data_IF_360229877789
#
_entry.id   IF_360229877789
#
_cell.length_a   1.000
_cell.length_b   1.000
_cell.length_c   1.000
_cell.angle_alpha   90.00
_cell.angle_beta   90.00
_cell.angle_gamma   90.00
#
_symmetry.space_group_name_H-M   'P 1'
#
loop_
_entity.id
_entity.type
_entity.pdbx_description
1 polymer ?
#
# COMPACT_ATOMS: atom_id res chain seq x y z
N UNK A 1 17.79 -7.27 2.11
CA UNK A 1 17.60 -8.67 2.73
C UNK A 1 16.25 -9.31 1.23
N UNK A 2 16.50 -10.57 1.61
CA UNK A 2 15.54 -11.76 0.79
C UNK A 2 15.10 -12.93 1.80
N UNK A 3 14.31 -13.45 1.60
CA UNK A 3 13.41 -14.30 2.38
C UNK A 3 12.26 -15.04 1.50
N UNK A 4 12.38 -16.08 2.13
CA UNK A 4 11.06 -17.31 1.82
C UNK A 4 9.71 -17.18 2.25
N UNK A 5 8.93 -16.49 1.53
CA UNK A 5 7.18 -16.40 1.91
C UNK A 5 6.58 -17.47 0.98
N UNK A 6 5.37 -17.95 1.70
CA UNK A 6 4.90 -19.22 1.21
C UNK A 6 5.49 -19.84 -0.08
N UNK A 7 7.30 -19.95 0.29
CA UNK A 7 7.56 -20.59 -0.84
C UNK A 7 8.46 -20.06 -1.90
N UNK A 8 8.10 -18.69 -2.07
CA UNK A 8 8.97 -17.87 -3.09
C UNK A 8 9.66 -16.93 -2.37
N UNK A 9 10.94 -16.51 -2.97
CA UNK A 9 12.19 -15.92 -2.71
C UNK A 9 11.20 -14.42 -3.44
N UNK A 10 11.70 -13.64 -2.17
CA UNK A 10 10.50 -12.21 -2.13
C UNK A 10 12.15 -11.28 -1.55
N UNK A 11 12.31 -10.18 -2.20
CA UNK A 11 13.55 -9.10 -1.86
C UNK A 11 12.96 -8.35 -1.25
N UNK A 12 13.27 -7.60 -0.08
CA UNK A 12 12.89 -6.18 0.62
C UNK A 12 14.19 -5.78 1.05
N UNK A 13 13.91 -4.54 1.41
CA UNK A 13 14.55 -3.09 2.54
C UNK A 13 13.68 -3.12 4.00
N UNK A 14 14.24 -3.09 4.78
CA UNK A 14 13.95 -3.13 6.53
C UNK A 14 15.45 -3.04 7.25
N UNK A 15 14.88 -2.16 8.00
CA UNK A 15 15.86 -2.46 9.25
C UNK A 15 16.44 -3.43 9.94
N UNK A 16 15.36 -4.21 10.73
CA UNK A 16 15.62 -5.56 10.98
C UNK A 16 13.89 -6.20 10.24
N UNK A 17 13.87 -7.46 10.54
CA UNK A 17 13.19 -8.61 10.35
C UNK A 17 12.99 -9.59 11.65
N UNK A 18 11.55 -9.98 11.82
CA UNK A 18 11.51 -11.39 13.19
C UNK A 18 10.50 -12.36 12.29
N UNK A 19 10.81 -13.55 12.32
CA UNK A 19 10.03 -15.14 11.53
C UNK A 19 8.50 -14.95 12.49
N UNK A 20 7.40 -14.77 12.16
CA UNK A 20 6.13 -15.49 13.14
C UNK A 20 5.12 -16.64 12.66
N UNK A 21 4.34 -16.65 13.01
CA UNK A 21 3.39 -17.42 12.46
C UNK A 21 2.65 -16.54 11.35
N UNK A 22 2.71 -17.00 10.30
CA UNK A 22 2.02 -17.01 8.83
C UNK A 22 3.03 -15.77 7.92
N UNK A 23 4.07 -15.14 8.69
CA UNK A 23 5.23 -14.06 8.05
C UNK A 23 6.71 -14.01 8.59
N UNK A 24 6.60 -12.44 8.64
CA UNK A 24 7.43 -11.79 8.95
C UNK A 24 7.32 -9.79 9.71
N UNK A 25 7.80 -9.91 10.61
CA UNK A 25 7.38 -8.91 11.16
C UNK A 25 8.82 -7.87 10.98
N UNK A 26 8.72 -6.56 9.79
CA UNK A 26 9.44 -5.62 9.87
C UNK A 26 9.73 -4.78 10.73
N UNK A 27 11.02 -4.32 10.57
CA UNK A 27 10.81 -3.14 11.46
C UNK A 27 11.56 -1.44 10.31
N UNK A 28 11.11 -0.61 10.58
CA UNK A 28 12.10 0.58 9.93
C UNK A 28 11.18 1.53 9.58
N UNK A 29 11.47 3.42 9.58
CA UNK A 29 10.14 3.75 9.34
C UNK A 29 9.59 3.89 7.83
N UNK A 30 10.67 3.32 6.94
CA UNK A 30 10.35 2.99 5.90
C UNK A 30 11.00 1.70 5.52
N UNK A 31 9.85 0.81 4.98
CA UNK A 31 10.02 -0.15 4.45
C UNK A 31 9.97 -0.39 3.01
N UNK A 32 10.67 -1.38 2.15
CA UNK A 32 10.23 -1.68 1.30
C UNK A 32 9.89 -3.19 0.72
N UNK A 33 8.97 -3.45 -0.16
CA UNK A 33 9.09 -5.03 -0.51
C UNK A 33 8.77 -5.11 -2.20
N UNK A 34 9.16 -5.82 -2.73
CA UNK A 34 9.61 -6.21 -4.21
C UNK A 34 8.51 -7.23 -4.69
N UNK A 35 7.58 -7.38 -5.30
CA UNK A 35 6.72 -8.48 -5.74
C UNK A 35 7.59 -8.98 -6.86
N UNK A 36 8.01 -10.71 -6.52
CA UNK A 36 8.69 -11.29 -7.04
C UNK A 36 7.70 -11.85 -8.73
N UNK A 37 6.72 -10.94 -8.70
CA UNK A 37 5.47 -11.47 -9.61
C UNK A 37 4.83 -9.36 -11.03
N UNK A 38 5.14 -9.58 -12.33
CA UNK A 38 4.26 -8.42 -12.97
C UNK A 38 2.85 -8.11 -11.55
N UNK A 39 3.15 -7.61 -10.58
CA UNK A 39 1.86 -6.72 -10.37
C UNK A 39 0.93 -6.02 -11.17
N UNK A 40 -0.06 -6.24 -11.29
CA UNK A 40 -1.33 -6.06 -12.09
C UNK A 40 -2.39 -5.09 -11.19
N UNK A 41 -2.55 -5.11 -9.84
CA UNK A 41 -3.92 -4.83 -9.39
C UNK A 41 -2.94 -4.37 -7.78
N UNK A 42 -3.54 -3.50 -7.28
CA UNK A 42 -3.16 -3.27 -6.03
C UNK A 42 -4.53 -2.95 -5.22
N UNK A 43 -4.43 -3.39 -3.83
CA UNK A 43 -5.20 -3.27 -2.89
C UNK A 43 -5.14 -1.76 -2.19
N UNK A 44 -5.94 -0.82 -2.21
CA UNK A 44 -6.10 0.25 -2.02
C UNK A 44 -7.11 0.30 -0.77
N UNK A 45 -6.30 0.49 0.63
CA UNK A 45 -7.07 1.11 1.62
C UNK A 45 -7.55 2.13 2.06
N UNK A 46 -8.63 2.88 1.75
CA UNK A 46 -8.81 4.10 2.21
C UNK A 46 -8.66 4.87 4.04
N UNK A 47 -8.46 5.77 4.21
CA UNK A 47 -8.46 6.04 5.58
C UNK A 47 -9.23 5.99 6.89
N UNK A 48 -10.85 5.97 6.28
CA UNK A 48 -11.45 6.10 7.29
C UNK A 48 -13.02 5.39 6.87
N UNK A 49 -14.47 5.30 7.48
CA UNK A 49 -15.11 4.92 7.74
C UNK A 49 -16.09 4.81 5.95
N UNK A 50 -16.11 6.03 5.56
CA UNK A 50 -16.56 6.57 4.10
C UNK A 50 -15.65 5.94 3.15
N UNK A 51 -14.31 6.20 3.18
CA UNK A 51 -13.23 6.24 2.19
C UNK A 51 -13.09 4.63 1.45
N UNK A 52 -12.73 4.61 -0.09
CA UNK A 52 -13.07 4.06 -0.79
C UNK A 52 -11.90 2.66 -0.72
N UNK A 53 -12.64 1.48 -0.18
CA UNK A 53 -11.46 0.20 -0.08
C UNK A 53 -11.59 -0.70 -1.08
N UNK A 54 -10.84 -0.80 -2.18
CA UNK A 54 -10.94 -1.53 -3.46
C UNK A 54 -9.53 -1.87 -3.98
N UNK A 55 -9.79 -3.03 -4.89
CA UNK A 55 -8.76 -3.34 -5.82
C UNK A 55 -8.84 -2.46 -6.93
N UNK A 56 -7.45 -1.77 -7.02
CA UNK A 56 -6.95 -0.91 -8.43
C UNK A 56 -5.93 -1.34 -9.21
N UNK A 57 -6.54 -0.94 -10.49
CA UNK A 57 -5.36 -0.90 -11.90
C UNK A 57 -3.93 -0.19 -11.45
N UNK A 58 -3.34 -0.87 -11.40
CA UNK A 58 -1.70 0.37 -11.60
C UNK A 58 -1.05 0.64 -12.66
N UNK A 59 -2.09 0.09 -14.06
CA UNK A 59 -1.94 1.03 -15.45
C UNK A 59 -2.66 2.16 -15.10
N UNK A 60 -3.51 2.36 -14.42
CA UNK A 60 -4.70 3.76 -14.54
C UNK A 60 -4.23 4.55 -13.60
N UNK A 61 -4.36 5.90 -14.25
CA UNK A 61 -3.94 7.38 -13.17
C UNK A 61 -4.91 7.62 -12.32
N UNK A 62 -4.88 7.34 -10.28
CA UNK A 62 -5.92 8.05 -9.71
C UNK A 62 -6.27 9.31 -10.34
N UNK A 63 -7.93 9.71 -10.33
CA UNK A 63 -8.32 10.63 -10.49
C UNK A 63 -8.16 11.15 -9.55
N UNK A 64 -8.63 12.54 -9.47
CA UNK A 64 -8.80 13.73 -8.41
C UNK A 64 -10.20 13.50 -8.16
N UNK A 65 -10.78 13.80 -6.69
CA UNK A 65 -11.84 14.18 -6.15
C UNK A 65 -12.16 15.04 -6.09
N UNK A 66 -13.80 15.69 -6.68
CA UNK A 66 -14.53 16.66 -6.51
C UNK A 66 -15.99 15.98 -5.70
N UNK A 67 -16.12 17.64 -5.15
CA UNK A 67 -15.29 18.75 -5.19
C UNK A 67 -14.36 19.15 -3.97
N UNK A 68 -13.30 19.81 -3.96
CA UNK A 68 -12.43 20.15 -3.17
C UNK A 68 -12.38 20.19 -1.91
N UNK A 69 -13.82 21.04 -1.53
CA UNK A 69 -13.90 21.37 0.00
C UNK A 69 -14.62 20.23 0.24
N UNK A 70 -14.63 19.37 -0.16
CA UNK A 70 -15.34 17.52 0.44
C UNK A 70 -14.24 16.24 0.33
N UNK A 71 -13.19 17.07 0.10
CA UNK A 71 -11.56 16.00 0.04
C UNK A 71 -11.63 15.57 1.77
N UNK A 72 -11.12 16.45 2.70
CA UNK A 72 -11.40 16.21 4.06
C UNK A 72 -12.44 15.85 5.04
N UNK A 73 -13.03 15.40 4.51
CA UNK A 73 -14.53 14.50 4.96
C UNK A 73 -14.49 12.87 4.05
N UNK A 74 -13.87 12.84 2.87
CA UNK A 74 -13.83 11.62 2.51
C UNK A 74 -12.67 10.52 2.48
N UNK A 75 -11.53 11.76 2.42
CA UNK A 75 -10.27 10.37 3.21
C UNK A 75 -9.51 11.11 3.40
N UNK A 76 -8.24 10.53 3.89
CA UNK A 76 -7.05 11.46 4.14
C UNK A 76 -6.59 12.04 3.16
N UNK A 77 -6.51 13.56 3.42
CA UNK A 77 -6.32 14.62 2.02
C UNK A 77 -4.89 14.51 1.53
N UNK A 78 -3.88 13.72 2.12
CA UNK A 78 -2.42 13.17 2.04
C UNK A 78 -2.52 12.04 0.47
N UNK A 79 -3.40 11.44 0.82
CA UNK A 79 -4.31 10.11 0.01
C UNK A 79 -4.84 10.86 -1.47
N UNK A 80 -5.57 11.29 -1.84
CA UNK A 80 -6.53 12.45 -2.24
C UNK A 80 -5.15 13.27 -3.15
N UNK A 81 -4.35 14.05 -2.58
CA UNK A 81 -3.37 14.87 -3.11
C UNK A 81 -2.41 14.51 -3.73
N UNK A 82 -2.13 12.80 -3.37
CA UNK A 82 -0.99 12.41 -3.93
C UNK A 82 -1.13 11.81 -5.30
N UNK A 83 -0.64 11.80 -6.62
CA UNK A 83 -0.41 11.70 -8.33
C UNK A 83 -0.47 9.92 -8.07
N UNK A 84 0.36 9.28 -7.01
CA UNK A 84 0.64 7.86 -7.44
C UNK A 84 -0.89 6.83 -6.06
N UNK A 85 -1.03 5.58 -6.40
CA UNK A 85 -2.04 5.21 -5.16
C UNK A 85 -1.08 4.64 -3.69
N UNK A 86 -1.64 5.19 -3.20
CA UNK A 86 -1.47 5.11 -1.89
C UNK A 86 -2.74 4.38 -0.78
N UNK A 87 -2.27 4.11 0.21
CA UNK A 87 -3.37 3.46 1.47
C UNK A 87 -3.27 3.86 2.73
N UNK A 88 -3.97 3.48 3.93
CA UNK A 88 -4.18 3.66 4.88
C UNK A 88 -4.00 2.00 6.19
N UNK A 89 -3.11 1.91 6.66
CA UNK A 89 -3.36 0.38 7.84
C UNK A 89 -2.23 0.50 8.80
#
# INVERSE_FOLDING_TARGET
>A
MRVSLGGVEVALEAEALEPVEGGFLLLGKEVRVYSPFPARAFFRHGWQSWSLTAWVDLREAKRPLFPEARRPQADDPFLLGSSAWWGSG
#
